data_IF_402296734722
#
_entry.id   IF_402296734722
#
_cell.length_a   1.000
_cell.length_b   1.000
_cell.length_c   1.000
_cell.angle_alpha   90.00
_cell.angle_beta   90.00
_cell.angle_gamma   90.00
#
_symmetry.space_group_name_H-M   'P 1'
#
loop_
_entity.id
_entity.type
_entity.pdbx_description
1 polymer ?
#
# COMPACT_ATOMS: atom_id res chain seq x y z
N UNK A 1 -27.31 12.96 39.33
CA UNK A 1 -27.18 12.56 37.65
C UNK A 1 -25.86 13.18 37.43
N UNK A 2 -25.11 12.67 37.42
CA UNK A 2 -23.93 13.06 36.71
C UNK A 2 -23.53 13.34 35.51
N UNK A 3 -22.74 14.22 34.89
CA UNK A 3 -22.81 14.18 33.50
C UNK A 3 -21.13 13.64 33.08
N UNK A 4 -22.02 12.98 32.09
CA UNK A 4 -20.31 12.29 31.91
C UNK A 4 -20.10 12.92 31.08
N UNK A 5 -19.09 13.93 30.80
CA UNK A 5 -17.95 14.86 29.47
C UNK A 5 -17.31 14.07 29.12
N UNK A 6 -17.55 13.78 27.93
CA UNK A 6 -17.03 13.21 26.96
C UNK A 6 -16.78 13.90 25.53
N UNK A 7 -16.21 14.94 26.63
CA UNK A 7 -15.53 16.39 25.45
C UNK A 7 -14.29 15.83 25.31
N UNK A 8 -13.04 15.33 26.32
CA UNK A 8 -11.57 15.21 26.08
C UNK A 8 -11.47 13.55 25.16
N UNK A 9 -12.13 12.75 25.31
CA UNK A 9 -12.13 11.53 25.22
C UNK A 9 -12.73 10.78 24.30
N UNK A 10 -13.74 10.80 23.17
CA UNK A 10 -14.49 9.82 23.00
C UNK A 10 -14.35 9.38 21.53
N UNK A 11 -13.66 10.45 20.42
CA UNK A 11 -13.48 10.13 19.62
C UNK A 11 -11.83 10.67 18.73
N UNK A 12 -11.06 9.99 19.08
CA UNK A 12 -9.76 9.89 18.32
C UNK A 12 -10.09 8.97 17.30
N UNK A 13 -10.57 10.01 16.17
CA UNK A 13 -10.49 9.42 14.94
C UNK A 13 -9.12 9.33 14.20
N UNK A 14 -8.82 8.06 14.26
CA UNK A 14 -7.79 7.89 13.01
C UNK A 14 -8.31 7.82 11.53
N UNK A 15 -7.99 8.83 11.07
CA UNK A 15 -8.31 8.90 9.50
C UNK A 15 -7.54 7.88 9.15
N UNK A 16 -7.87 6.87 8.43
CA UNK A 16 -7.23 5.96 7.53
C UNK A 16 -7.79 5.71 6.28
N UNK A 17 -7.64 5.86 5.05
CA UNK A 17 -7.57 4.97 4.34
C UNK A 17 -6.57 3.35 4.38
N UNK A 18 -7.22 2.47 4.15
CA UNK A 18 -7.09 1.12 4.48
C UNK A 18 -6.58 0.25 2.99
N UNK A 19 -6.03 -0.42 2.96
CA UNK A 19 -5.95 -1.47 1.69
C UNK A 19 -5.45 -3.06 3.10
N UNK A 20 -6.44 -3.80 2.96
CA UNK A 20 -6.05 -5.32 3.71
C UNK A 20 -6.34 -4.81 4.85
N UNK A 21 -6.86 -3.63 6.12
CA UNK A 21 -6.71 -3.16 6.89
C UNK A 21 -5.33 -2.55 7.54
N UNK A 22 -4.71 -2.01 6.52
CA UNK A 22 -3.62 -1.45 7.06
C UNK A 22 -4.33 -0.24 6.62
N UNK A 23 -3.51 1.40 7.39
CA UNK A 23 -3.42 2.49 7.03
C UNK A 23 -2.58 2.88 5.90
N UNK A 24 -3.18 3.47 4.89
CA UNK A 24 -1.83 4.82 3.73
C UNK A 24 -1.65 5.93 4.30
N UNK A 25 -0.57 5.82 4.58
CA UNK A 25 0.22 7.02 5.34
C UNK A 25 1.25 7.90 4.44
N UNK A 26 1.74 9.29 5.46
CA UNK A 26 2.93 9.58 5.20
C UNK A 26 4.26 8.99 4.42
N UNK A 27 4.21 7.62 4.84
CA UNK A 27 5.35 6.28 4.76
C UNK A 27 5.09 6.16 3.16
N UNK A 28 3.93 5.53 2.97
CA UNK A 28 3.92 4.89 1.46
C UNK A 28 3.65 6.16 0.22
N UNK A 29 3.15 7.49 1.33
CA UNK A 29 3.16 8.50 -0.22
C UNK A 29 4.81 9.03 -0.58
N UNK A 30 5.67 8.80 0.72
CA UNK A 30 7.31 9.03 0.34
C UNK A 30 7.91 8.09 -0.67
N UNK A 31 7.61 6.58 -0.12
CA UNK A 31 7.53 5.55 -0.73
C UNK A 31 6.90 5.86 -2.50
N UNK A 32 5.88 5.78 -2.33
CA UNK A 32 5.57 6.14 -4.12
C UNK A 32 6.44 7.11 -4.65
N UNK A 33 6.67 8.18 -4.18
CA UNK A 33 7.48 9.47 -4.74
C UNK A 33 8.70 9.08 -5.53
N UNK A 34 9.17 8.23 -4.03
CA UNK A 34 10.46 7.66 -3.88
C UNK A 34 10.76 6.83 -5.54
N UNK A 35 9.77 5.55 -5.10
CA UNK A 35 10.09 4.38 -6.36
C UNK A 35 9.45 5.80 -7.71
N UNK A 36 8.39 5.97 -8.04
CA UNK A 36 8.46 6.92 -8.99
C UNK A 36 9.90 7.91 -9.92
N UNK A 37 10.27 8.52 -8.69
CA UNK A 37 11.75 9.18 -9.30
C UNK A 37 12.96 7.91 -9.58
N UNK A 38 12.60 6.92 -8.76
CA UNK A 38 14.23 5.69 -8.98
C UNK A 38 13.59 5.08 -10.71
N UNK A 39 12.22 5.14 -11.02
CA UNK A 39 12.25 4.84 -12.46
C UNK A 39 13.43 5.29 -13.58
N UNK A 40 13.43 6.33 -13.15
CA UNK A 40 14.39 7.44 -14.35
C UNK A 40 15.70 6.54 -14.51
N UNK A 41 16.10 6.45 -13.08
CA UNK A 41 17.65 5.31 -12.84
C UNK A 41 17.86 4.14 -13.56
N UNK A 42 16.32 3.54 -13.25
CA UNK A 42 16.26 2.17 -14.38
C UNK A 42 17.05 2.33 -15.68
N UNK A 43 15.81 3.46 -16.26
CA UNK A 43 16.22 3.71 -17.58
C UNK A 43 17.98 3.96 -18.10
N UNK A 44 18.53 4.64 -17.29
CA UNK A 44 19.69 4.87 -17.20
C UNK A 44 20.56 2.85 -17.30
N UNK A 45 20.33 2.51 -15.89
CA UNK A 45 20.88 1.06 -15.50
C UNK A 45 20.76 0.05 -16.86
N UNK A 46 19.42 -0.16 -17.49
CA UNK A 46 19.06 -0.95 -18.90
C UNK A 46 20.13 -0.30 -19.88
N UNK A 47 20.47 0.97 -20.03
CA UNK A 47 21.52 1.54 -21.16
C UNK A 47 22.90 0.83 -21.04
N UNK A 48 23.30 0.71 -19.57
CA UNK A 48 24.61 0.39 -19.31
C UNK A 48 24.92 -0.99 -19.36
N UNK A 49 23.66 -1.84 -18.94
CA UNK A 49 24.00 -3.06 -19.72
C UNK A 49 23.83 -3.72 -20.69
N UNK A 50 22.80 -3.05 -21.40
CA UNK A 50 22.94 -3.45 -22.56
C UNK A 50 24.46 -3.13 -23.57
N UNK A 51 25.25 -1.43 -23.33
CA UNK A 51 26.40 -1.45 -23.71
C UNK A 51 27.22 -2.68 -23.36
N UNK A 52 27.45 -3.21 -22.40
CA UNK A 52 28.08 -4.10 -21.93
C UNK A 52 28.03 -5.41 -22.80
N UNK A 53 27.11 -5.71 -23.44
CA UNK A 53 26.82 -6.92 -24.25
C UNK A 53 27.05 -6.63 -25.53
N UNK A 54 27.26 -5.14 -26.29
CA UNK A 54 27.51 -5.01 -28.04
C UNK A 54 28.26 -5.42 -28.52
N UNK A 55 29.60 -6.38 -27.95
CA UNK A 55 30.40 -6.84 -28.57
C UNK A 55 30.28 -8.37 -28.28
N UNK A 56 29.48 -9.07 -27.68
CA UNK A 56 28.68 -9.86 -27.31
C UNK A 56 30.09 -11.12 -26.61
N UNK A 57 30.93 -9.87 -26.15
CA UNK A 57 32.07 -10.36 -24.99
C UNK A 57 32.04 -10.00 -23.91
N UNK A 58 31.51 -10.83 -22.91
CA UNK A 58 31.88 -10.39 -21.46
C UNK A 58 32.97 -10.52 -20.77
N UNK A 59 34.04 -9.44 -20.70
CA UNK A 59 34.93 -9.75 -19.69
C UNK A 59 34.94 -9.58 -18.36
N UNK A 60 35.88 -10.40 -17.73
CA UNK A 60 36.25 -10.82 -16.22
C UNK A 60 35.77 -9.53 -15.38
N UNK A 61 36.07 -8.73 -15.86
CA UNK A 61 35.84 -7.07 -15.14
C UNK A 61 34.39 -6.40 -15.83
N UNK A 62 33.93 -6.47 -16.58
CA UNK A 62 32.11 -6.14 -16.92
C UNK A 62 31.33 -7.20 -16.38
N UNK A 63 31.72 -8.48 -16.09
CA UNK A 63 30.99 -9.70 -15.06
C UNK A 63 31.12 -9.46 -13.95
N UNK A 64 32.32 -8.85 -13.44
CA UNK A 64 32.17 -8.56 -11.99
C UNK A 64 31.11 -7.32 -11.68
N UNK A 65 31.00 -6.19 -12.48
CA UNK A 65 30.70 -5.10 -12.54
C UNK A 65 28.82 -5.50 -12.60
N UNK A 66 28.40 -6.31 -13.37
CA UNK A 66 27.18 -6.81 -14.14
C UNK A 66 26.81 -7.39 -12.67
N UNK A 67 27.46 -8.34 -11.95
CA UNK A 67 27.14 -9.11 -10.62
C UNK A 67 26.79 -7.73 -9.63
N UNK A 68 27.67 -6.98 -9.64
CA UNK A 68 27.66 -6.03 -8.24
C UNK A 68 25.92 -4.71 -8.68
N UNK A 69 26.20 -4.82 -10.24
CA UNK A 69 24.89 -4.13 -10.42
C UNK A 69 23.02 -5.06 -10.24
N UNK A 70 23.51 -6.56 -10.68
CA UNK A 70 22.60 -7.00 -10.21
C UNK A 70 22.01 -6.98 -9.02
N UNK A 71 23.41 -7.64 -8.09
CA UNK A 71 23.02 -7.24 -6.16
C UNK A 71 22.16 -5.89 -6.38
N UNK A 72 22.58 -4.65 -6.45
CA UNK A 72 21.89 -3.32 -6.48
C UNK A 72 20.42 -3.54 -6.64
N UNK A 73 20.22 -3.73 -7.98
CA UNK A 73 18.94 -3.81 -8.14
C UNK A 73 17.74 -4.76 -7.57
N UNK A 74 18.26 -6.23 -7.04
CA UNK A 74 17.57 -7.10 -6.38
C UNK A 74 17.42 -6.54 -5.34
N UNK A 75 18.05 -5.81 -4.40
CA UNK A 75 18.29 -5.09 -3.30
C UNK A 75 16.89 -3.75 -3.29
N UNK A 76 16.96 -3.27 -4.10
CA UNK A 76 15.88 -2.37 -5.03
C UNK A 76 14.99 -2.93 -4.91
N UNK A 77 14.90 -4.31 -5.60
CA UNK A 77 13.01 -4.79 -5.85
C UNK A 77 13.21 -5.28 -4.92
N UNK A 78 13.85 -5.67 -3.74
CA UNK A 78 13.46 -6.55 -2.39
C UNK A 78 12.76 -5.50 -1.44
N UNK A 79 12.86 -4.25 -1.20
CA UNK A 79 12.39 -3.34 -0.75
C UNK A 79 11.40 -2.97 -1.34
N UNK A 80 11.22 -2.94 -2.62
CA UNK A 80 9.70 -2.22 -3.05
C UNK A 80 8.31 -3.57 -2.77
N UNK A 81 8.91 -4.73 -2.92
CA UNK A 81 8.14 -5.74 -2.92
C UNK A 81 8.04 -5.89 -1.28
N UNK A 82 8.33 -5.46 -0.13
CA UNK A 82 8.55 -5.19 1.15
C UNK A 82 7.88 -3.86 1.42
N UNK A 83 7.54 -2.94 0.96
CA UNK A 83 6.84 -1.78 0.68
C UNK A 83 5.79 -2.21 0.23
N UNK A 84 5.06 -3.08 -0.57
CA UNK A 84 4.24 -3.51 -1.67
C UNK A 84 3.30 -4.03 -0.38
N UNK A 85 4.21 -5.36 0.17
CA UNK A 85 3.77 -6.17 1.27
C UNK A 85 3.04 -5.39 2.48
N UNK A 86 3.87 -4.63 2.72
CA UNK A 86 3.42 -3.50 3.90
C UNK A 86 2.13 -2.87 3.90
N UNK A 87 2.20 -2.69 2.49
CA UNK A 87 0.85 -1.32 2.29
C UNK A 87 -0.60 -2.70 1.97
N UNK A 88 0.00 -3.58 1.22
CA UNK A 88 -1.57 -4.30 0.98
C UNK A 88 -1.77 -5.28 2.22
N UNK A 89 -0.35 -6.16 2.57
CA UNK A 89 -0.69 -7.52 3.02
C UNK A 89 -1.06 -8.32 2.04
N UNK A 90 -0.18 -9.74 2.42
CA UNK A 90 -0.35 -10.63 1.51
C UNK A 90 -1.92 -11.71 0.99
N UNK A 91 -3.09 -11.00 1.77
CA UNK A 91 -4.19 -10.99 1.66
C UNK A 91 -5.09 -10.28 0.26
N UNK A 92 -4.55 -8.54 0.52
CA UNK A 92 -4.82 -7.43 0.20
C UNK A 92 -4.31 -7.55 -0.91
N UNK A 93 -2.96 -8.38 -1.48
CA UNK A 93 -1.92 -8.32 -2.48
C UNK A 93 -2.81 -8.91 -3.69
N UNK A 94 -3.63 -10.16 -3.33
CA UNK A 94 -4.20 -11.16 -4.38
C UNK A 94 -5.90 -10.08 -4.96
N UNK A 95 -6.18 -9.18 -4.06
CA UNK A 95 -7.04 -8.23 -4.24
C UNK A 95 -7.07 -7.15 -5.76
N UNK A 96 -5.29 -7.32 -5.87
CA UNK A 96 -4.64 -6.22 -6.50
C UNK A 96 -4.03 -7.39 -7.84
N UNK A 97 -4.22 -7.88 -8.80
CA UNK A 97 -4.10 -9.21 -9.87
C UNK A 97 -2.79 -8.96 -10.43
N UNK A 98 -2.99 -7.72 -11.18
CA UNK A 98 -1.61 -6.96 -12.10
C UNK A 98 -0.52 -6.94 -11.12
N UNK A 99 -0.79 -6.24 -9.80
CA UNK A 99 0.57 -5.68 -9.05
C UNK A 99 0.77 -7.29 -8.55
N UNK A 100 0.42 -8.22 -8.23
CA UNK A 100 0.56 -9.39 -7.75
C UNK A 100 0.97 -10.20 -8.72
N UNK A 101 0.52 -10.42 -10.06
CA UNK A 101 1.52 -10.99 -11.02
C UNK A 101 2.43 -10.38 -11.41
N UNK A 102 2.76 -9.33 -11.33
CA UNK A 102 3.94 -8.39 -11.80
C UNK A 102 5.18 -9.33 -10.52
N UNK A 103 4.66 -9.13 -9.25
CA UNK A 103 6.18 -9.43 -8.59
C UNK A 103 6.20 -10.60 -8.72
N UNK A 104 5.14 -11.77 -8.85
CA UNK A 104 5.42 -13.37 -9.38
C UNK A 104 7.20 -13.24 -10.63
N UNK A 105 6.16 -12.91 -11.86
CA UNK A 105 6.64 -12.74 -12.96
C UNK A 105 8.43 -12.40 -12.20
N UNK A 106 8.74 -10.89 -11.60
CA UNK A 106 10.28 -10.83 -11.13
C UNK A 106 10.68 -11.59 -10.16
N UNK A 107 9.78 -12.33 -9.34
CA UNK A 107 10.52 -13.32 -8.67
C UNK A 107 10.86 -14.32 -9.05
N UNK A 108 10.40 -15.14 -10.07
CA UNK A 108 10.43 -16.25 -11.17
C UNK A 108 11.65 -15.66 -12.17
N UNK A 109 11.88 -14.30 -12.19
CA UNK A 109 13.47 -14.02 -13.34
C UNK A 109 14.26 -14.03 -12.73
N UNK A 110 14.30 -13.60 -11.03
CA UNK A 110 15.36 -13.21 -10.25
C UNK A 110 16.39 -14.32 -10.12
N UNK A 111 15.04 -15.86 -10.51
CA UNK A 111 15.61 -16.75 -9.86
C UNK A 111 16.90 -17.41 -11.23
N UNK A 112 15.95 -17.41 -12.11
CA UNK A 112 16.46 -17.66 -13.80
C UNK A 112 17.80 -16.92 -13.87
N UNK A 113 18.01 -15.66 -13.61
CA UNK A 113 18.85 -14.60 -13.70
C UNK A 113 19.93 -14.55 -12.42
N UNK A 114 20.19 -14.91 -11.86
CA UNK A 114 21.01 -15.31 -10.73
C UNK A 114 21.42 -16.79 -11.33
N UNK A 115 20.99 -17.54 -11.47
CA UNK A 115 21.15 -18.70 -12.05
C UNK A 115 22.47 -18.96 -13.39
N UNK A 116 21.64 -18.06 -13.95
CA UNK A 116 22.66 -18.00 -15.25
C UNK A 116 24.09 -17.01 -14.70
N UNK A 117 23.73 -16.02 -13.90
CA UNK A 117 25.03 -15.32 -13.81
C UNK A 117 26.44 -15.61 -12.87
N UNK A 118 25.90 -17.37 -12.01
CA UNK A 118 26.27 -18.17 -11.45
C UNK A 118 27.38 -19.07 -12.36
N UNK A 119 26.82 -19.24 -13.65
CA UNK A 119 27.42 -20.31 -14.69
C UNK A 119 29.01 -19.54 -14.83
N UNK A 120 29.32 -20.54 -15.17
CA UNK A 120 31.49 -20.22 -15.50
C UNK A 120 31.44 -19.43 -16.64
N UNK A 121 30.51 -19.75 -17.63
CA UNK A 121 30.38 -19.30 -19.01
C UNK A 121 30.17 -17.49 -19.37
N UNK A 122 30.79 -17.52 -20.56
CA UNK A 122 31.27 -15.84 -20.56
C UNK A 122 30.06 -15.04 -21.19
N UNK A 123 28.75 -15.57 -21.53
CA UNK A 123 27.84 -14.88 -21.34
C UNK A 123 27.04 -15.82 -21.56
N UNK A 124 26.13 -16.53 -20.89
CA UNK A 124 25.16 -17.40 -21.24
C UNK A 124 23.87 -16.29 -21.94
N UNK A 125 23.12 -17.23 -23.17
CA UNK A 125 22.41 -17.04 -24.39
C UNK A 125 21.39 -16.37 -23.53
N UNK A 126 21.43 -15.24 -24.01
CA UNK A 126 19.71 -14.24 -23.59
C UNK A 126 19.99 -14.07 -22.09
N UNK A 127 20.43 -14.04 -21.63
CA UNK A 127 21.57 -13.26 -20.04
C UNK A 127 20.90 -11.50 -19.98
N UNK A 128 21.03 -11.02 -21.11
CA UNK A 128 21.17 -9.70 -21.70
C UNK A 128 19.52 -9.50 -21.97
N UNK A 129 18.47 -10.32 -23.02
CA UNK A 129 17.28 -10.30 -22.86
C UNK A 129 16.25 -10.31 -21.30
N UNK A 130 17.04 -11.17 -20.77
CA UNK A 130 16.36 -11.73 -19.11
C UNK A 130 16.83 -9.73 -18.14
N UNK A 131 17.80 -9.74 -18.12
CA UNK A 131 18.23 -8.57 -17.38
C UNK A 131 17.30 -7.55 -17.96
N UNK A 132 16.73 -6.99 -19.03
CA UNK A 132 16.41 -6.71 -19.88
C UNK A 132 14.43 -6.12 -19.24
N UNK A 133 14.45 -7.92 -19.58
CA UNK A 133 12.96 -8.35 -18.80
C UNK A 133 12.73 -7.71 -17.34
N UNK A 134 13.39 -8.31 -17.07
CA UNK A 134 13.67 -7.82 -14.88
C UNK A 134 13.37 -6.12 -14.57
N UNK A 135 14.01 -5.39 -15.85
CA UNK A 135 14.21 -3.88 -15.37
C UNK A 135 12.67 -3.34 -16.28
N UNK A 136 12.00 -3.85 -17.33
CA UNK A 136 11.01 -3.91 -17.62
C UNK A 136 9.95 -3.52 -16.67
N UNK A 137 9.73 -4.86 -16.17
CA UNK A 137 8.97 -5.35 -15.02
C UNK A 137 8.81 -4.58 -13.78
N UNK A 138 10.15 -4.62 -13.02
CA UNK A 138 10.43 -4.06 -12.01
C UNK A 138 9.72 -2.94 -12.48
N UNK A 139 9.97 -1.53 -13.65
CA UNK A 139 9.32 -0.50 -13.65
C UNK A 139 8.08 -0.12 -13.85
N UNK A 140 6.98 -1.30 -14.27
CA UNK A 140 5.70 -1.22 -14.52
C UNK A 140 5.24 -1.44 -12.63
N UNK A 141 5.73 -2.92 -12.27
CA UNK A 141 5.65 -2.88 -11.18
C UNK A 141 5.55 -1.59 -10.14
N UNK A 142 6.70 -0.75 -10.30
CA UNK A 142 6.61 0.28 -9.93
C UNK A 142 5.96 1.54 -9.90
N UNK A 143 5.36 1.68 -11.32
CA UNK A 143 4.20 2.35 -11.58
C UNK A 143 3.25 2.30 -11.05
N UNK A 144 2.74 0.87 -11.34
CA UNK A 144 1.01 0.38 -10.43
C UNK A 144 0.86 0.52 -9.32
N UNK A 145 2.35 0.51 -8.27
CA UNK A 145 2.27 0.80 -7.34
C UNK A 145 2.18 2.03 -6.54
N UNK A 146 2.89 2.76 -7.42
CA UNK A 146 3.11 4.37 -7.04
C UNK A 146 1.27 5.46 -7.46
N UNK A 147 0.69 4.80 -8.76
CA UNK A 147 -0.31 5.35 -8.80
C UNK A 147 -1.32 4.40 -8.10
N UNK A 148 -1.33 3.54 -7.79
CA UNK A 148 -1.98 2.88 -6.61
C UNK A 148 -1.88 3.87 -5.15
N UNK A 149 -0.92 4.17 -5.32
CA UNK A 149 -0.96 4.87 -3.82
C UNK A 149 -1.74 5.99 -3.92
N UNK A 150 -1.17 6.73 -4.89
CA UNK A 150 -0.96 8.17 -5.15
C UNK A 150 -3.25 8.08 -4.99
N UNK A 151 -3.45 7.11 -5.81
CA UNK A 151 -4.88 7.19 -6.05
C UNK A 151 -5.91 7.38 -4.78
N UNK A 152 -5.08 6.31 -3.97
CA UNK A 152 -5.52 6.07 -2.60
C UNK A 152 -6.05 7.50 -1.28
N UNK A 153 -4.78 8.31 -2.00
CA UNK A 153 -4.39 9.49 -1.04
C UNK A 153 -4.95 10.13 -1.55
N UNK A 154 -6.23 10.80 -2.17
CA UNK A 154 -7.12 11.25 -2.58
C UNK A 154 -8.52 11.39 -1.97
N UNK A 155 -8.82 9.77 -0.70
CA UNK A 155 -10.12 9.83 -0.76
C UNK A 155 -9.20 10.54 1.47
N UNK A 156 -10.31 11.21 1.72
CA UNK A 156 -10.29 11.82 2.92
C UNK A 156 -11.75 11.17 4.04
N UNK A 157 -11.34 10.75 5.18
CA UNK A 157 -12.14 9.77 6.05
C UNK A 157 -12.39 10.94 7.65
N UNK A 158 -13.75 11.32 7.29
CA UNK A 158 -13.84 11.56 8.66
C UNK A 158 -14.72 11.14 9.51
N UNK A 159 -14.82 11.11 10.67
CA UNK A 159 -16.02 10.96 11.45
C UNK A 159 -16.52 11.72 12.56
N UNK A 160 -17.68 12.03 12.85
CA UNK A 160 -18.19 12.96 14.04
C UNK A 160 -19.30 12.16 14.73
N UNK A 161 -19.23 12.48 15.96
CA UNK A 161 -20.96 11.69 16.62
C UNK A 161 -22.06 13.00 16.82
N UNK A 162 -23.02 13.04 16.56
CA UNK A 162 -24.20 13.94 16.59
C UNK A 162 -23.75 15.17 17.59
N UNK A 163 -23.97 14.25 18.87
CA UNK A 163 -23.66 15.45 19.88
C UNK A 163 -22.04 15.37 20.86
N UNK A 164 -22.09 16.57 21.55
CA UNK A 164 -20.68 16.83 22.12
C UNK A 164 -20.31 15.69 23.66
N UNK A 165 -21.69 15.39 24.13
CA UNK A 165 -21.50 15.09 24.94
C UNK A 165 -22.90 13.74 25.07
N UNK A 166 -22.97 13.24 25.99
CA UNK A 166 -23.99 12.24 26.53
C UNK A 166 -24.17 11.50 28.09
N UNK A 167 -25.31 11.35 28.04
CA UNK A 167 -25.25 10.53 29.46
C UNK A 167 -25.75 9.28 28.90
N UNK A 168 -25.79 8.26 30.45
CA UNK A 168 -25.65 6.73 30.43
C UNK A 168 -27.06 6.49 30.00
N UNK A 169 -26.85 5.58 29.23
CA UNK A 169 -28.27 5.30 28.26
C UNK A 169 -28.45 5.94 27.01
N UNK A 170 -28.01 7.17 26.75
CA UNK A 170 -28.14 7.61 25.59
C UNK A 170 -27.32 6.82 24.16
N UNK A 171 -28.17 7.06 23.01
CA UNK A 171 -27.77 6.38 21.59
C UNK A 171 -26.84 7.43 21.40
N UNK A 172 -25.38 6.71 21.24
CA UNK A 172 -24.56 7.21 20.43
C UNK A 172 -24.84 6.94 18.91
N UNK A 173 -24.69 8.20 18.22
CA UNK A 173 -24.71 8.14 16.58
C UNK A 173 -23.00 8.64 16.39
N UNK A 174 -22.40 7.63 15.53
CA UNK A 174 -21.28 7.82 14.56
C UNK A 174 -21.58 8.13 13.28
N UNK A 175 -21.25 9.03 12.71
CA UNK A 175 -21.11 9.47 11.13
C UNK A 175 -19.73 9.57 10.46
N UNK A 176 -19.48 8.66 9.56
CA UNK A 176 -18.41 8.69 8.89
C UNK A 176 -18.91 9.73 7.62
N UNK A 177 -17.70 10.34 6.97
CA UNK A 177 -17.93 11.46 5.91
C UNK A 177 -16.57 11.55 5.29
N UNK A 178 -16.76 10.81 3.93
CA UNK A 178 -15.59 10.63 2.73
C UNK A 178 -15.55 11.57 2.01
N UNK A 179 -14.14 12.28 1.58
CA UNK A 179 -14.12 12.96 0.69
C UNK A 179 -13.01 12.27 -0.45
N UNK A 180 -13.66 12.71 -1.50
CA UNK A 180 -12.39 12.23 -2.50
C UNK A 180 -11.90 13.46 -3.61
N UNK A 181 -11.07 13.64 -3.49
CA UNK A 181 -10.30 14.99 -4.64
C UNK A 181 -10.70 16.50 -3.53
N UNK A 182 -11.30 16.32 -2.11
CA UNK A 182 -11.92 17.55 -1.92
C UNK A 182 -13.37 17.42 -1.83
N UNK A 183 -13.79 17.05 -2.68
CA UNK A 183 -15.69 16.67 -2.66
C UNK A 183 -15.80 15.47 -1.80
N UNK A 184 -17.37 15.66 -0.73
CA UNK A 184 -17.66 14.83 -0.57
C UNK A 184 -18.62 14.07 -1.30
N UNK A 185 -18.37 12.70 -1.10
CA UNK A 185 -18.97 11.89 -1.92
C UNK A 185 -20.03 10.71 -0.67
N UNK A 186 -20.91 10.21 -1.33
CA UNK A 186 -21.99 9.51 -1.08
C UNK A 186 -21.20 8.46 0.05
N UNK A 187 -21.99 7.70 0.77
CA UNK A 187 -21.78 6.20 1.76
C UNK A 187 -21.71 5.18 1.22
N UNK A 188 -22.84 5.09 0.48
CA UNK A 188 -23.57 3.94 -0.19
C UNK A 188 -23.48 2.61 -0.32
N UNK A 189 -22.10 2.76 -1.40
CA UNK A 189 -21.47 2.14 -1.91
C UNK A 189 -19.96 2.04 -1.22
N UNK A 190 -20.03 2.19 -0.13
CA UNK A 190 -18.67 2.67 0.59
C UNK A 190 -18.42 0.99 1.51
N UNK A 191 -17.45 1.14 1.94
CA UNK A 191 -17.51 -0.45 2.63
C UNK A 191 -16.53 0.03 4.21
N UNK A 192 -16.83 0.30 5.40
CA UNK A 192 -16.19 0.68 6.89
C UNK A 192 -15.66 -0.70 7.61
N UNK A 193 -14.69 -0.69 8.02
CA UNK A 193 -14.42 -1.38 9.21
C UNK A 193 -14.11 -0.73 10.39
N UNK A 194 -15.48 -1.19 11.51
CA UNK A 194 -15.53 -0.19 12.84
C UNK A 194 -14.48 -1.00 13.65
N UNK A 195 -13.57 -0.54 14.29
CA UNK A 195 -13.41 -0.84 15.38
C UNK A 195 -13.56 0.08 16.71
N UNK A 196 -14.19 -0.46 18.06
CA UNK A 196 -14.61 -0.16 19.16
C UNK A 196 -14.02 -0.97 20.49
N UNK A 197 -13.82 -0.36 21.45
CA UNK A 197 -13.25 -0.83 22.33
C UNK A 197 -14.01 -1.97 23.04
N UNK A 198 -13.38 -2.82 23.29
CA UNK A 198 -13.41 -4.30 24.00
C UNK A 198 -14.91 -4.30 24.79
N UNK A 199 -16.14 -5.08 24.63
CA UNK A 199 -17.26 -4.94 25.16
C UNK A 199 -18.33 -3.86 24.51
N UNK A 200 -17.95 -3.16 23.53
CA UNK A 200 -19.32 -2.32 23.13
C UNK A 200 -19.40 -2.83 21.76
N UNK A 201 -21.23 -3.32 21.84
CA UNK A 201 -22.24 -3.57 21.01
C UNK A 201 -22.51 -2.55 20.12
N UNK A 202 -22.07 -2.54 18.84
CA UNK A 202 -23.07 -1.66 17.99
C UNK A 202 -23.78 -2.12 17.00
N UNK A 203 -24.56 -1.28 16.58
CA UNK A 203 -25.45 -1.59 15.44
C UNK A 203 -24.98 -0.74 13.73
N UNK A 204 -24.34 -1.32 12.81
CA UNK A 204 -24.53 -0.57 11.58
C UNK A 204 -25.46 -0.52 10.80
N UNK A 205 -25.83 0.44 10.60
CA UNK A 205 -27.12 1.39 9.28
C UNK A 205 -26.85 1.78 7.91
N UNK A 206 -28.01 1.43 7.36
CA UNK A 206 -27.59 1.73 5.83
C UNK A 206 -26.74 2.51 5.52
N UNK A 207 -26.87 3.68 5.80
CA UNK A 207 -26.31 5.05 5.23
C UNK A 207 -24.29 4.81 6.25
N UNK A 208 -24.20 3.80 6.72
CA UNK A 208 -23.03 3.33 6.57
C UNK A 208 -22.45 4.43 8.26
N UNK A 209 -23.60 4.78 8.92
CA UNK A 209 -23.04 5.30 10.30
C UNK A 209 -23.46 4.27 11.08
N UNK A 210 -22.85 3.77 12.41
CA UNK A 210 -22.89 2.74 13.64
C UNK A 210 -23.41 3.87 14.66
N UNK A 211 -24.37 3.04 15.20
CA UNK A 211 -24.80 3.62 16.63
C UNK A 211 -24.63 2.17 17.77
N UNK A 212 -24.53 2.95 18.80
CA UNK A 212 -24.41 2.26 20.36
C UNK A 212 -24.55 2.81 21.41
N UNK A 213 -24.73 2.13 22.47
CA UNK A 213 -25.40 2.62 24.14
C UNK A 213 -24.44 3.54 24.48
N UNK A 214 -23.94 4.52 25.51
CA UNK A 214 -23.13 5.08 25.90
C UNK A 214 -23.62 4.36 27.54
N UNK A 215 -22.48 4.21 27.90
CA UNK A 215 -22.35 3.35 29.43
C UNK A 215 -22.27 3.86 30.24
N UNK A 216 -21.98 3.58 31.61
CA UNK A 216 -21.24 4.67 32.96
C UNK A 216 -19.94 4.42 32.87
N UNK A 217 -19.33 3.59 32.00
CA UNK A 217 -18.09 3.67 31.78
C UNK A 217 -17.27 5.10 32.09
N UNK A 218 -16.39 5.54 32.68
CA UNK A 218 -16.14 6.89 32.92
C UNK A 218 -14.82 6.90 32.23
N UNK A 219 -14.72 5.81 31.27
CA UNK A 219 -13.26 5.85 30.54
C UNK A 219 -13.48 6.27 29.22
N UNK A 220 -12.64 6.99 28.37
CA UNK A 220 -12.30 7.28 27.15
C UNK A 220 -12.79 6.37 26.10
N UNK A 221 -14.05 5.84 25.53
CA UNK A 221 -14.07 5.33 24.06
C UNK A 221 -13.40 5.64 22.78
N UNK A 222 -12.43 4.71 22.54
CA UNK A 222 -12.06 4.70 21.44
C UNK A 222 -12.46 4.46 20.28
N UNK A 223 -12.88 5.21 18.92
CA UNK A 223 -13.44 4.27 18.05
C UNK A 223 -12.87 4.27 16.69
N UNK A 224 -12.12 3.68 16.01
CA UNK A 224 -11.83 3.67 14.66
C UNK A 224 -12.73 3.01 13.67
N UNK A 225 -12.49 4.00 12.61
CA UNK A 225 -13.13 3.74 11.15
C UNK A 225 -12.27 3.51 9.99
N UNK A 226 -11.74 2.46 9.04
CA UNK A 226 -11.27 2.55 8.23
C UNK A 226 -12.31 1.83 6.80
N UNK A 227 -12.00 2.94 5.72
CA UNK A 227 -12.21 2.99 4.85
C UNK A 227 -11.88 2.20 4.20
N UNK A 228 -12.56 0.69 3.28
CA UNK A 228 -12.21 -0.31 2.15
C UNK A 228 -12.35 0.69 1.31
N UNK A 229 -11.35 0.61 0.13
CA UNK A 229 -11.57 0.73 -1.07
C UNK A 229 -10.84 0.02 -2.30
N UNK A 230 -11.86 -0.71 -2.94
CA UNK A 230 -11.48 -1.61 -3.73
C UNK A 230 -10.91 -0.78 -5.34
N UNK A 231 -9.29 -0.36 -5.13
CA UNK A 231 -9.00 0.18 -6.45
C UNK A 231 -8.84 -1.45 -7.77
N UNK A 232 -9.77 -1.36 -8.06
CA UNK A 232 -9.34 -2.28 -9.35
C UNK A 232 -9.12 -1.12 -10.67
N UNK A 233 -7.82 -2.18 -11.48
CA UNK A 233 -7.21 -1.50 -11.96
C UNK A 233 -8.02 -1.19 -13.17
N UNK A 234 -8.68 0.41 -13.27
CA UNK A 234 -8.72 0.63 -15.01
C UNK A 234 -7.78 0.91 -15.85
#
# INVERSE_FOLDING_TARGET
>A
MDRINYQDNVITASKFVSIGGRPIGSKEKLNAIRNTLGNNENLLETKRITDMFTDGIITPQEKSELESRWEFMTIAYSRLSDDIKSAFGESGLSGYSDMNQLVNEIDMNIQVVTADMNTQSTAPEGLEAKLNEFMIRYGELSQVYSSCIMELLKYEVTIRSEKSSYFDGDIVNVIPTVKYDGEIIPNDDLVFDWFLDEGIEYTEHLDKHISFKASDYSESTSIRCSLHIDVTSS
#
